data_IF_782020768039
#
_entry.id   IF_782020768039
#
_cell.length_a   1.000
_cell.length_b   1.000
_cell.length_c   1.000
_cell.angle_alpha   90.00
_cell.angle_beta   90.00
_cell.angle_gamma   90.00
#
_symmetry.space_group_name_H-M   'P 1'
#
loop_
_entity.id
_entity.type
_entity.pdbx_description
1 polymer ?
#
# COMPACT_ATOMS: atom_id res chain seq x y z
N UNK A 1 -6.97 9.13 18.08
CA UNK A 1 -7.89 8.87 17.23
C UNK A 1 -6.82 8.14 16.33
N UNK A 2 -6.06 6.95 16.63
CA UNK A 2 -5.20 6.28 15.57
C UNK A 2 -5.85 5.45 14.82
N UNK A 3 -5.80 5.76 13.46
CA UNK A 3 -6.25 4.92 12.21
C UNK A 3 -5.02 4.16 12.06
N UNK A 4 -4.71 3.27 12.76
CA UNK A 4 -3.59 2.27 12.40
C UNK A 4 -3.98 1.14 11.58
N UNK A 5 -4.44 1.63 10.32
CA UNK A 5 -4.46 0.94 9.47
C UNK A 5 -3.39 0.86 8.31
N UNK A 6 -2.50 -0.12 8.50
CA UNK A 6 -1.31 -0.38 8.43
C UNK A 6 -1.09 -1.25 7.31
N UNK A 7 -1.59 -1.02 5.83
CA UNK A 7 -0.89 -1.47 4.98
C UNK A 7 0.53 -2.31 4.14
N UNK A 8 1.24 -1.43 5.24
CA UNK A 8 2.62 -2.03 5.03
C UNK A 8 3.07 -3.15 6.23
N UNK A 9 2.76 -4.26 6.31
CA UNK A 9 2.63 -5.07 7.01
C UNK A 9 3.83 -5.82 7.70
N UNK A 10 3.59 -5.54 9.01
CA UNK A 10 4.26 -4.97 10.53
C UNK A 10 4.74 -6.36 10.54
N UNK A 11 6.15 -7.02 10.08
CA UNK A 11 6.85 -8.32 10.14
C UNK A 11 7.78 -7.95 11.63
N UNK A 12 6.78 -8.32 12.81
CA UNK A 12 7.39 -8.08 13.83
C UNK A 12 8.24 -9.19 14.30
N UNK A 13 8.95 -9.46 15.45
CA UNK A 13 9.50 -10.54 15.72
C UNK A 13 9.03 -12.14 15.85
N UNK A 14 7.94 -11.67 15.72
CA UNK A 14 6.62 -13.33 15.97
C UNK A 14 6.40 -13.87 14.52
N UNK A 15 7.01 -12.91 13.13
CA UNK A 15 6.54 -13.04 11.89
C UNK A 15 5.94 -11.81 11.33
N UNK A 16 5.87 -12.24 9.85
CA UNK A 16 4.59 -11.19 8.99
C UNK A 16 3.32 -11.19 9.81
N UNK A 17 2.91 -9.60 10.32
CA UNK A 17 1.22 -9.11 10.74
C UNK A 17 0.39 -9.75 9.94
N UNK A 18 -0.49 -10.93 10.06
CA UNK A 18 -1.64 -11.32 9.51
C UNK A 18 -2.79 -10.72 9.50
N UNK A 19 -3.01 -9.81 10.57
CA UNK A 19 -4.29 -9.12 10.62
C UNK A 19 -4.35 -8.12 9.52
N UNK A 20 -5.15 -8.55 8.88
CA UNK A 20 -6.75 -8.18 7.57
C UNK A 20 -7.35 -6.81 8.48
N UNK A 21 -8.48 -6.54 7.21
CA UNK A 21 -9.16 -5.82 7.82
C UNK A 21 -10.70 -6.23 8.60
N UNK A 22 -10.22 -7.72 8.71
CA UNK A 22 -11.22 -8.34 9.03
C UNK A 22 -12.08 -8.12 10.58
N UNK A 23 -12.93 -7.19 10.30
CA UNK A 23 -13.89 -6.47 11.80
C UNK A 23 -14.09 -5.30 11.71
N UNK A 24 -13.18 -4.20 10.31
CA UNK A 24 -13.08 -2.50 10.58
C UNK A 24 -14.38 -2.55 9.60
N UNK A 25 -14.98 -1.70 10.59
CA UNK A 25 -16.41 -0.80 9.37
C UNK A 25 -16.07 -0.04 8.39
N UNK A 26 -14.74 0.07 8.47
CA UNK A 26 -13.97 1.00 7.10
C UNK A 26 -14.30 0.01 5.88
N UNK A 27 -13.81 -0.95 6.12
CA UNK A 27 -13.76 -1.98 5.11
C UNK A 27 -14.77 -3.29 4.81
N UNK A 28 -15.13 -2.99 3.32
CA UNK A 28 -16.12 -4.40 2.90
C UNK A 28 -15.38 -5.25 2.24
N UNK A 29 -15.30 -6.61 2.99
CA UNK A 29 -14.21 -7.61 2.15
C UNK A 29 -15.29 -8.38 0.79
N UNK A 30 -14.79 -9.05 0.20
CA UNK A 30 -15.32 -9.10 -1.41
C UNK A 30 -15.09 -10.39 -1.34
N UNK A 31 -15.21 -11.26 -2.18
CA UNK A 31 -15.76 -12.74 -2.02
C UNK A 31 -14.34 -13.06 -2.91
N UNK A 32 -13.56 -12.08 -3.16
CA UNK A 32 -12.06 -12.78 -4.37
C UNK A 32 -11.05 -12.67 -2.77
N UNK A 33 -11.51 -11.95 -1.66
CA UNK A 33 -11.09 -12.13 -0.80
C UNK A 33 -10.11 -10.50 -0.49
N UNK A 34 -10.41 -9.47 -1.42
CA UNK A 34 -10.00 -7.85 -0.96
C UNK A 34 -10.97 -7.39 -0.70
N UNK A 35 -10.34 -6.29 0.10
CA UNK A 35 -11.43 -5.25 0.93
C UNK A 35 -11.24 -3.99 0.14
N UNK A 36 -12.45 -3.84 0.03
CA UNK A 36 -12.74 -1.94 -0.42
C UNK A 36 -13.12 -0.95 0.33
N UNK A 37 -13.05 0.33 0.24
CA UNK A 37 -13.34 0.87 1.24
C UNK A 37 -14.57 1.72 1.25
N UNK A 38 -15.57 1.07 2.51
CA UNK A 38 -16.60 1.08 2.69
C UNK A 38 -17.52 2.65 1.95
N UNK A 39 -16.72 3.64 2.65
CA UNK A 39 -16.92 4.62 2.19
C UNK A 39 -17.26 5.20 0.37
N UNK A 40 -17.57 4.64 -0.27
CA UNK A 40 -17.11 4.69 -1.65
C UNK A 40 -16.11 5.25 -2.23
N UNK A 41 -15.10 5.41 -1.81
CA UNK A 41 -13.68 5.36 -1.85
C UNK A 41 -12.89 4.60 -3.26
N UNK A 42 -12.90 4.77 -4.52
CA UNK A 42 -12.46 4.07 -4.77
C UNK A 42 -10.98 3.68 -4.80
N UNK A 43 -10.88 2.54 -3.62
CA UNK A 43 -9.76 2.27 -3.13
C UNK A 43 -9.64 0.24 -2.99
N UNK A 44 -9.31 -0.36 -3.51
CA UNK A 44 -8.90 -1.62 -3.21
C UNK A 44 -8.24 -1.84 -2.38
N UNK A 45 -7.94 -2.73 -1.41
CA UNK A 45 -6.60 -3.66 -1.25
C UNK A 45 -6.95 -5.35 -1.12
N UNK A 46 -5.65 -5.86 -1.89
CA UNK A 46 -5.25 -6.77 -1.94
C UNK A 46 -4.01 -7.63 -0.95
N UNK A 47 -4.15 -8.62 -0.31
CA UNK A 47 -3.38 -9.36 0.27
C UNK A 47 -2.86 -10.75 -0.60
N UNK A 48 -2.17 -10.63 -1.66
CA UNK A 48 -1.70 -11.77 -2.57
C UNK A 48 -1.08 -12.77 -1.59
N UNK A 49 -1.29 -13.69 -1.75
CA UNK A 49 -0.90 -15.26 -0.91
C UNK A 49 0.77 -15.71 -1.48
N UNK A 50 1.84 -16.00 -1.34
CA UNK A 50 2.66 -16.81 -1.70
C UNK A 50 2.35 -18.13 -1.61
N UNK A 51 3.37 -19.24 -2.69
CA UNK A 51 3.21 -20.08 -2.73
C UNK A 51 2.83 -21.36 -1.63
N UNK A 52 3.17 -20.48 -0.12
CA UNK A 52 3.74 -21.32 0.99
C UNK A 52 2.22 -20.96 1.64
N UNK A 53 1.20 -19.88 1.61
CA UNK A 53 -0.43 -19.21 1.77
C UNK A 53 -0.38 -18.26 2.37
N UNK A 54 1.44 -17.40 2.75
CA UNK A 54 1.61 -16.38 3.49
C UNK A 54 2.02 -15.06 2.74
N UNK A 55 0.82 -13.91 2.82
CA UNK A 55 0.94 -12.37 2.35
C UNK A 55 2.09 -11.99 2.62
N UNK A 56 3.37 -11.69 2.12
CA UNK A 56 4.10 -10.64 2.10
C UNK A 56 4.09 -9.56 1.28
N UNK A 57 3.12 -8.87 0.41
CA UNK A 57 3.05 -8.06 0.09
C UNK A 57 1.48 -7.61 0.32
N UNK A 58 1.59 -6.27 0.50
CA UNK A 58 -0.06 -5.63 0.38
C UNK A 58 -0.45 -4.54 -0.54
N UNK A 59 -1.45 -4.95 -1.69
CA UNK A 59 -1.42 -4.21 -2.65
C UNK A 59 -2.84 -3.25 -3.08
N UNK A 60 -2.57 -2.19 -2.88
CA UNK A 60 -3.70 -1.09 -2.71
C UNK A 60 -3.69 -0.36 -3.73
N UNK A 61 -4.68 -0.62 -4.74
CA UNK A 61 -5.10 0.13 -6.02
C UNK A 61 -6.61 1.15 -5.98
N UNK A 62 -5.97 2.57 -6.37
CA UNK A 62 -7.10 3.37 -6.51
C UNK A 62 -7.34 4.36 -7.14
N UNK A 63 -7.99 5.07 -7.62
CA UNK A 63 -8.94 5.89 -8.71
C UNK A 63 -8.05 7.60 -7.96
N UNK A 64 -7.10 8.36 -8.28
CA UNK A 64 -6.95 9.62 -7.91
C UNK A 64 -7.81 10.79 -8.77
N UNK A 65 -8.84 11.68 -7.87
CA UNK A 65 -9.57 12.83 -8.30
C UNK A 65 -8.48 13.41 -9.31
N UNK A 66 -7.12 13.52 -9.40
CA UNK A 66 -6.32 14.65 -9.90
C UNK A 66 -5.21 14.15 -9.92
N UNK A 67 -3.83 14.15 -11.10
CA UNK A 67 -2.62 14.44 -11.08
C UNK A 67 -1.78 15.56 -9.80
N UNK A 68 -2.39 16.40 -9.65
CA UNK A 68 -2.06 16.91 -8.39
C UNK A 68 -2.48 16.40 -7.11
N UNK A 69 -2.95 15.46 -6.75
CA UNK A 69 -3.48 14.57 -5.82
C UNK A 69 -2.11 13.67 -6.05
N UNK A 70 -2.01 12.80 -6.86
CA UNK A 70 -0.97 12.05 -7.11
C UNK A 70 0.67 12.35 -6.75
N UNK A 71 0.77 14.01 -7.13
CA UNK A 71 2.44 14.39 -6.70
C UNK A 71 2.09 14.73 -5.11
N UNK A 72 1.70 15.24 -4.53
CA UNK A 72 0.78 15.14 -3.09
C UNK A 72 1.58 14.23 -2.28
N UNK A 73 0.36 12.85 -2.74
CA UNK A 73 0.92 12.10 -2.19
C UNK A 73 2.01 11.36 -2.44
N UNK A 74 3.23 11.64 -3.34
CA UNK A 74 4.78 11.17 -3.59
C UNK A 74 4.85 11.96 -2.32
N UNK A 75 5.29 13.46 -2.27
CA UNK A 75 5.49 14.35 -1.12
C UNK A 75 5.14 13.85 0.00
N UNK A 76 4.03 13.46 0.31
CA UNK A 76 3.60 12.80 1.16
C UNK A 76 4.42 11.37 1.73
N UNK A 77 4.87 10.61 1.03
CA UNK A 77 5.63 9.55 1.34
C UNK A 77 7.01 9.44 1.47
N UNK A 78 7.10 10.79 0.59
CA UNK A 78 8.76 11.57 0.79
C UNK A 78 9.03 12.18 2.34
N UNK A 79 8.30 12.78 2.67
CA UNK A 79 8.15 13.50 4.34
C UNK A 79 7.96 12.32 4.96
N UNK A 80 7.05 11.38 4.94
CA UNK A 80 7.02 10.16 5.93
C UNK A 80 7.70 9.40 6.03
N UNK A 81 8.49 9.04 4.86
CA UNK A 81 9.66 8.02 5.01
C UNK A 81 10.60 7.97 4.98
N UNK A 82 10.79 9.65 4.84
CA UNK A 82 12.00 10.58 5.69
C UNK A 82 13.54 10.26 4.51
N UNK A 83 13.07 10.18 3.27
CA UNK A 83 14.00 9.42 1.97
C UNK A 83 13.20 9.45 1.27
N UNK A 84 14.38 9.85 -0.32
CA UNK A 84 14.26 10.04 -1.82
C UNK A 84 13.18 9.01 -2.26
N UNK A 85 12.72 8.33 -3.22
CA UNK A 85 12.48 7.52 -3.98
C UNK A 85 13.32 7.06 -4.71
N UNK A 86 13.59 5.75 -5.27
CA UNK A 86 14.67 5.13 -6.18
C UNK A 86 13.40 5.35 -7.20
N UNK A 87 14.00 6.33 -8.73
CA UNK A 87 13.13 6.32 -9.87
C UNK A 87 12.89 4.78 -10.29
N UNK A 88 12.36 5.14 -11.08
CA UNK A 88 12.21 3.91 -12.23
C UNK A 88 10.79 4.23 -13.19
N UNK A 89 10.96 3.90 -14.44
CA UNK A 89 10.07 3.93 -15.41
C UNK A 89 8.80 4.27 -15.45
N UNK A 90 7.88 3.63 -14.70
CA UNK A 90 6.63 3.63 -14.22
C UNK A 90 6.30 3.59 -12.66
N UNK A 91 7.31 3.72 -11.63
CA UNK A 91 7.43 3.46 -10.83
C UNK A 91 7.99 4.27 -9.80
N UNK A 92 7.74 4.53 -8.41
CA UNK A 92 8.67 5.35 -7.25
C UNK A 92 9.25 3.88 -6.34
N UNK A 93 10.08 4.08 -5.97
CA UNK A 93 10.41 2.51 -4.47
C UNK A 93 11.10 3.42 -3.76
N UNK A 94 10.61 3.45 -2.46
CA UNK A 94 11.33 3.42 -1.13
C UNK A 94 11.67 2.28 -0.45
N UNK A 95 12.99 1.87 0.34
CA UNK A 95 13.23 0.94 0.69
C UNK A 95 13.47 1.79 2.34
N UNK A 96 13.04 0.75 3.26
CA UNK A 96 13.46 1.71 4.72
C UNK A 96 13.21 0.72 5.58
N UNK A 97 13.48 0.87 6.88
CA UNK A 97 13.83 -0.16 7.82
C UNK A 97 15.16 -1.15 7.36
N UNK A 98 15.65 -1.68 8.31
CA UNK A 98 16.78 -2.58 8.51
C UNK A 98 16.70 -4.10 9.00
N UNK A 99 17.81 -4.72 8.50
CA UNK A 99 18.53 -6.27 8.95
C UNK A 99 16.89 -6.79 9.03
N UNK A 100 16.26 -7.38 9.74
CA UNK A 100 15.27 -7.92 9.55
C UNK A 100 13.94 -7.32 9.70
N UNK A 101 13.63 -6.25 9.75
CA UNK A 101 13.17 -4.80 8.93
C UNK A 101 12.88 -4.30 8.58
N UNK A 102 13.20 -5.24 7.30
CA UNK A 102 13.48 -4.11 5.73
C UNK A 102 12.07 -4.46 4.98
N UNK A 103 11.74 -2.83 4.87
CA UNK A 103 10.43 -3.00 3.94
C UNK A 103 10.94 -2.25 2.38
N UNK A 104 9.40 -2.17 1.82
CA UNK A 104 9.39 -2.11 0.39
C UNK A 104 8.40 -1.13 0.41
N UNK A 105 8.38 0.14 -0.51
CA UNK A 105 7.04 0.59 -0.43
C UNK A 105 7.45 1.08 -2.65
N UNK A 106 6.63 0.26 -2.84
CA UNK A 106 6.34 0.93 -4.88
C UNK A 106 5.12 1.25 -4.84
N UNK A 107 5.17 2.88 -5.44
CA UNK A 107 4.46 3.57 -6.16
C UNK A 107 4.24 3.52 -7.93
N UNK A 108 3.61 2.82 -8.21
CA UNK A 108 2.73 3.32 -9.49
C UNK A 108 2.12 4.18 -9.93
N UNK A 109 2.85 4.95 -10.81
CA UNK A 109 2.17 6.81 -10.96
C UNK A 109 1.43 6.30 -12.52
N UNK A 110 0.25 7.15 -12.79
CA UNK A 110 -0.34 7.15 -14.03
C UNK A 110 -0.25 8.66 -14.36
N UNK A 111 0.71 8.88 -15.61
CA UNK A 111 1.30 9.96 -15.42
C UNK A 111 0.05 11.23 -16.49
N UNK A 112 -0.75 10.17 -17.57
CA UNK A 112 -1.13 10.59 -18.50
C UNK A 112 -2.73 10.84 -17.87
N UNK A 113 -3.48 10.47 -17.41
CA UNK A 113 -4.97 10.46 -17.25
C UNK A 113 -4.98 11.68 -15.86
N UNK A 114 -6.32 12.23 -16.44
CA UNK A 114 -7.01 12.98 -15.23
C UNK A 114 -7.26 13.02 -14.49
N UNK A 115 -7.70 11.84 -14.10
CA UNK A 115 -8.03 10.47 -12.81
C UNK A 115 -7.32 9.60 -12.96
N UNK A 116 -5.96 9.63 -12.08
CA UNK A 116 -4.63 8.58 -12.32
C UNK A 116 -5.39 7.83 -11.53
N UNK A 117 -4.78 6.52 -12.10
CA UNK A 117 -5.48 5.23 -11.43
C UNK A 117 -3.40 4.96 -10.87
N UNK A 118 -3.60 4.35 -9.93
CA UNK A 118 -2.22 4.46 -9.06
C UNK A 118 -2.53 3.06 -8.07
N UNK A 119 -1.29 2.31 -8.14
CA UNK A 119 -0.85 0.82 -7.25
C UNK A 119 0.06 1.17 -6.82
N UNK A 120 -0.19 1.10 -5.22
CA UNK A 120 0.91 0.94 -4.26
C UNK A 120 1.51 -0.41 -4.03
N UNK A 121 2.58 -0.78 -3.36
CA UNK A 121 2.94 -2.58 -3.22
C UNK A 121 3.48 -2.33 -2.04
N UNK A 122 3.12 -2.33 -0.82
CA UNK A 122 3.90 -2.70 0.51
C UNK A 122 4.51 -3.95 0.69
N UNK A 123 5.81 -4.25 0.55
CA UNK A 123 6.09 -5.39 1.07
C UNK A 123 7.61 -5.48 2.38
N UNK A 124 7.74 -6.38 2.61
CA UNK A 124 8.05 -6.93 4.29
C UNK A 124 9.28 -7.96 3.96
N UNK A 125 10.27 -7.63 3.84
CA UNK A 125 11.54 -8.58 3.84
C UNK A 125 12.37 -9.14 5.02
#
# INVERSE_FOLDING_TARGET
MEGATTCVLAAGKKGADRSKFDGSAEWEKQDDGSYLAAKGLPVKVTFPADPDGISRICVVEATLPSQNQQKQMRTAFEALLKKKPIEQKDSLVWMFGGGSNARGLQFFTDKMSDQPKIRLIGAAF
#
